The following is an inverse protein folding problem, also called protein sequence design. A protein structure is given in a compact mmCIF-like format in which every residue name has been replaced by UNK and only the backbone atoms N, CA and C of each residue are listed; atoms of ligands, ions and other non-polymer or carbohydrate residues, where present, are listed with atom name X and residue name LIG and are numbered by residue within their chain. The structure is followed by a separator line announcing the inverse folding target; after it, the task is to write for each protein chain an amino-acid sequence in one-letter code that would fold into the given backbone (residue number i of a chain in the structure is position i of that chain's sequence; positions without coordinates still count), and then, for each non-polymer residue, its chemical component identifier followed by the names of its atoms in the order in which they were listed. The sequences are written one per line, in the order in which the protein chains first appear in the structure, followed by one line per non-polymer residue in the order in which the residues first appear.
data_IF_312130379092
#
_entry.id   IF_312130379092
#
_cell.length_a   1.000
_cell.length_b   1.000
_cell.length_c   1.000
_cell.angle_alpha   90.00
_cell.angle_beta   90.00
_cell.angle_gamma   90.00
#
_symmetry.space_group_name_H-M   'P 1'
#
loop_
_entity.id
_entity.type
_entity.pdbx_description
1 polymer ?
#
# COMPACT_ATOMS: atom_id res chain seq x y z
N UNK A 1 -2.12 -2.28 -4.29
CA UNK A 1 -0.66 -2.11 -4.53
C UNK A 1 -0.33 -2.20 -6.16
N UNK A 2 -0.16 -1.11 -6.49
CA UNK A 2 0.37 -1.64 -8.18
C UNK A 2 1.48 -1.72 -7.15
N UNK A 3 2.10 -3.21 -8.40
CA UNK A 3 3.64 -3.27 -8.47
C UNK A 3 4.68 -2.47 -9.02
N UNK A 4 3.95 -1.71 -9.80
CA UNK A 4 4.62 -0.46 -9.82
C UNK A 4 5.33 0.84 -8.93
N UNK A 5 5.04 0.41 -7.60
CA UNK A 5 4.87 0.98 -6.41
C UNK A 5 5.37 3.02 -6.46
N UNK A 6 4.53 3.39 -7.25
CA UNK A 6 4.52 4.97 -7.62
C UNK A 6 2.90 5.55 -7.25
N UNK A 7 2.12 4.96 -6.49
CA UNK A 7 0.71 5.42 -6.54
C UNK A 7 1.12 6.89 -5.47
N UNK A 8 2.24 6.80 -5.05
CA UNK A 8 2.49 7.99 -3.31
C UNK A 8 3.63 9.14 -4.50
N UNK A 9 4.09 8.59 -5.17
CA UNK A 9 4.96 9.65 -6.17
C UNK A 9 4.61 11.11 -5.99
N UNK A 10 3.86 11.25 -6.68
CA UNK A 10 3.09 12.56 -6.90
C UNK A 10 2.85 13.48 -5.70
N UNK A 11 2.64 12.74 -4.11
CA UNK A 11 2.55 13.44 -3.22
C UNK A 11 3.75 13.69 -3.18
N UNK A 12 5.02 12.56 -2.96
CA UNK A 12 6.37 12.66 -2.21
C UNK A 12 7.37 13.61 -2.80
N UNK A 13 6.67 15.11 -4.39
CA UNK A 13 7.22 15.58 -4.81
C UNK A 13 8.16 15.03 -6.20
N UNK A 14 7.62 13.71 -6.18
CA UNK A 14 8.37 12.91 -7.56
C UNK A 14 9.04 12.01 -6.76
N UNK A 15 9.65 12.24 -5.70
CA UNK A 15 10.28 11.25 -4.68
C UNK A 15 9.72 9.28 -5.28
N UNK A 16 10.56 8.29 -5.85
CA UNK A 16 9.95 7.18 -5.21
C UNK A 16 10.54 6.59 -4.26
N UNK A 17 9.51 6.74 -2.94
CA UNK A 17 9.97 5.90 -1.60
C UNK A 17 10.33 4.48 -1.70
N UNK A 18 10.93 3.83 -0.82
CA UNK A 18 11.22 2.39 -0.51
C UNK A 18 9.89 1.61 0.04
N UNK A 19 9.70 0.89 -0.93
CA UNK A 19 9.08 -0.37 -0.17
C UNK A 19 9.04 -0.95 1.24
N UNK A 20 7.32 -1.36 1.53
CA UNK A 20 7.88 -1.97 2.89
C UNK A 20 8.16 -3.37 2.85
N UNK A 21 8.07 -3.90 1.65
CA UNK A 21 8.73 -5.39 1.27
C UNK A 21 10.31 -5.23 1.14
N UNK A 22 10.62 -4.05 0.33
CA UNK A 22 12.26 -3.84 0.22
C UNK A 22 12.86 -3.54 1.21
N UNK A 23 12.05 -2.39 2.39
CA UNK A 23 12.64 -2.23 3.81
C UNK A 23 12.61 -3.48 4.63
N UNK A 24 11.36 -4.58 4.60
CA UNK A 24 11.71 -5.68 5.61
C UNK A 24 12.98 -6.83 5.31
N UNK A 25 12.98 -7.05 3.51
CA UNK A 25 14.10 -7.64 2.92
C UNK A 25 15.66 -7.04 3.55
N UNK A 26 15.66 -5.67 3.65
CA UNK A 26 16.93 -5.25 4.11
C UNK A 26 17.15 -5.14 5.74
N UNK A 27 16.29 -4.92 6.25
CA UNK A 27 16.16 -4.69 8.09
C UNK A 27 15.77 -5.73 8.52
N UNK A 28 14.82 -6.86 7.78
CA UNK A 28 14.25 -7.50 8.93
C UNK A 28 12.94 -7.31 9.72
N UNK A 29 12.75 -7.90 10.69
CA UNK A 29 11.29 -7.37 11.45
C UNK A 29 11.65 -5.85 12.22
N UNK A 30 12.85 -5.36 12.33
CA UNK A 30 13.57 -4.35 13.26
C UNK A 30 13.45 -3.13 12.36
N UNK A 31 11.82 -3.00 11.63
CA UNK A 31 11.49 -1.83 10.91
C UNK A 31 10.29 -0.88 12.11
N UNK A 32 10.53 0.63 12.16
CA UNK A 32 9.51 1.23 12.74
C UNK A 32 8.45 2.16 11.56
N UNK A 33 7.83 2.77 12.22
CA UNK A 33 6.88 3.45 11.28
C UNK A 33 7.38 4.21 10.54
N UNK A 34 8.76 4.97 11.04
CA UNK A 34 9.12 6.16 10.51
C UNK A 34 9.98 6.05 9.02
N UNK A 35 10.37 4.70 9.04
CA UNK A 35 10.92 4.12 7.89
C UNK A 35 10.30 3.63 6.54
N UNK A 36 8.97 3.43 6.72
CA UNK A 36 8.04 2.63 5.64
C UNK A 36 6.95 4.16 5.43
N UNK A 37 6.95 4.88 6.46
CA UNK A 37 5.97 6.18 6.52
C UNK A 37 6.21 7.32 5.69
N UNK A 38 5.99 8.05 4.94
CA UNK A 38 6.33 9.47 4.50
C UNK A 38 5.64 10.49 4.58
N UNK A 39 5.78 11.37 5.12
CA UNK A 39 4.12 12.87 5.05
C UNK A 39 5.27 13.76 3.49
N UNK A 40 4.10 13.17 2.89
CA UNK A 40 3.90 14.36 1.54
C UNK A 40 3.40 15.86 1.33
N UNK A 41 2.38 16.52 0.54
CA UNK A 41 2.03 17.09 0.12
C UNK A 41 0.59 17.17 1.46
N UNK A 42 0.84 18.57 1.70
CA UNK A 42 -0.66 18.90 2.79
C UNK A 42 -0.42 18.11 3.86
N UNK A 43 0.82 17.14 4.31
CA UNK A 43 0.71 16.34 5.79
C UNK A 43 -0.17 15.07 4.86
N UNK A 44 0.08 14.66 3.98
CA UNK A 44 -0.35 13.23 3.84
C UNK A 44 0.57 12.23 4.09
N UNK A 45 0.50 11.34 4.40
CA UNK A 45 0.86 9.97 5.28
C UNK A 45 1.49 9.17 4.03
N UNK A 46 1.93 8.46 3.28
CA UNK A 46 2.56 8.09 1.97
C UNK A 46 3.24 6.66 2.44
N UNK A 47 3.04 5.65 2.19
CA UNK A 47 3.04 4.35 2.12
C UNK A 47 3.23 3.56 0.49
N UNK A 48 4.16 2.81 0.59
CA UNK A 48 4.09 1.68 -0.77
C UNK A 48 4.34 0.22 -0.38
N UNK A 49 3.67 -0.56 -0.30
CA UNK A 49 3.53 -1.84 -0.24
C UNK A 49 4.60 -2.56 -0.69
N UNK A 50 4.74 -2.12 -2.01
CA UNK A 50 5.81 -3.06 -2.91
C UNK A 50 5.09 -4.52 -3.38
N UNK A 51 5.96 -4.99 -3.81
CA UNK A 51 5.90 -6.52 -5.08
C UNK A 51 6.80 -7.54 -4.92
N UNK A 52 6.13 -8.26 -4.74
CA UNK A 52 7.32 -9.48 -4.70
C UNK A 52 8.46 -9.33 -6.18
N UNK A 53 9.60 -10.64 -5.63
CA UNK A 53 10.23 -10.49 -6.82
C UNK A 53 9.81 -11.10 -7.99
N UNK A 54 9.84 -10.26 -9.25
CA UNK A 54 8.95 -11.12 -10.69
C UNK A 54 9.11 -12.41 -10.53
N UNK A 55 8.11 -13.18 -10.73
CA UNK A 55 7.94 -14.60 -11.30
C UNK A 55 8.39 -15.48 -9.64
N UNK A 56 8.58 -14.99 -8.77
CA UNK A 56 8.86 -15.63 -7.21
C UNK A 56 7.77 -15.86 -6.29
N UNK A 57 6.98 -14.93 -6.07
CA UNK A 57 5.89 -14.45 -5.29
C UNK A 57 4.22 -14.21 -5.74
N UNK A 58 3.47 -14.07 -4.95
CA UNK A 58 1.96 -13.29 -5.06
C UNK A 58 2.29 -11.65 -4.61
N UNK A 59 1.56 -10.86 -5.18
CA UNK A 59 1.66 -9.64 -5.42
C UNK A 59 0.76 -8.84 -4.14
N UNK A 60 -0.56 -10.32 -4.02
CA UNK A 60 -1.40 -10.20 -3.17
C UNK A 60 -0.86 -10.57 -1.45
N UNK A 61 -0.08 -11.19 -1.06
CA UNK A 61 0.71 -11.48 -0.10
C UNK A 61 1.70 -10.17 0.36
N UNK A 62 2.10 -9.60 -0.74
CA UNK A 62 2.67 -8.35 -0.11
C UNK A 62 1.97 -7.47 0.66
N UNK A 63 0.56 -7.17 0.08
CA UNK A 63 -0.57 -6.17 0.48
C UNK A 63 -0.95 -6.85 1.77
N UNK A 64 -0.98 -7.89 2.34
CA UNK A 64 -1.38 -8.75 3.61
C UNK A 64 -0.14 -8.21 4.54
N UNK A 65 0.88 -8.49 3.98
CA UNK A 65 2.23 -8.27 5.20
C UNK A 65 2.44 -6.66 5.35
N UNK A 66 2.12 -5.85 4.00
CA UNK A 66 2.12 -4.59 4.26
C UNK A 66 1.19 -3.56 5.55
N UNK A 67 0.19 -4.08 5.23
CA UNK A 67 -1.14 -3.79 5.87
C UNK A 67 -0.93 -4.64 7.59
N UNK A 68 -1.16 -5.65 7.17
CA UNK A 68 -0.38 -6.29 9.16
C UNK A 68 0.51 -5.26 9.52
N UNK A 69 1.63 -5.41 9.16
CA UNK A 69 2.81 -4.28 9.77
C UNK A 69 2.34 -3.24 10.37
N UNK A 70 1.95 -2.17 9.34
CA UNK A 70 1.18 -0.75 9.59
C UNK A 70 0.28 -0.65 10.47
N UNK A 71 -0.98 -1.83 10.94
CA UNK A 71 -1.45 -2.22 12.18
C UNK A 71 -0.68 -2.50 13.27
N UNK A 72 0.33 -3.13 13.42
CA UNK A 72 1.65 -3.46 14.21
C UNK A 72 1.71 -2.46 14.92
N UNK A 73 2.70 -1.19 13.85
CA UNK A 73 3.17 -0.28 14.37
C UNK A 73 2.54 1.04 14.42
N UNK A 74 1.07 0.67 14.50
CA UNK A 74 0.03 1.65 15.30
C UNK A 74 0.08 3.24 14.12
N UNK A 75 -0.17 2.97 12.81
CA UNK A 75 -0.02 3.64 11.58
C UNK A 75 -1.93 3.93 11.65
N UNK A 76 -2.62 3.40 12.05
CA UNK A 76 -3.70 3.64 12.47
C UNK A 76 -4.63 3.87 13.26
N UNK A 77 -3.65 3.99 14.63
CA UNK A 77 -4.00 4.50 15.83
C UNK A 77 -4.16 5.69 15.83
N UNK A 78 -5.03 6.08 17.25
CA UNK A 78 -5.98 7.66 17.38
C UNK A 78 -5.25 8.64 17.32
N UNK A 79 -3.92 8.16 17.79
CA UNK A 79 -2.94 9.15 17.72
C UNK A 79 -2.77 10.13 16.28
N UNK A 80 -2.80 9.07 15.79
CA UNK A 80 -2.41 9.62 14.26
C UNK A 80 -3.03 10.38 13.81
N UNK A 81 -4.15 10.38 14.41
CA UNK A 81 -5.63 11.26 13.45
C UNK A 81 -5.78 11.50 12.25
N UNK A 82 -5.81 10.28 11.69
CA UNK A 82 -6.07 10.15 10.37
C UNK A 82 -7.75 9.97 9.97
N UNK A 83 -8.05 11.10 9.29
CA UNK A 83 -9.38 11.33 8.85
C UNK A 83 -10.07 10.52 7.72
N UNK A 84 -8.61 9.68 7.09
CA UNK A 84 -9.27 8.65 5.69
C UNK A 84 -7.85 8.32 5.32
N UNK A 85 -7.86 6.94 5.16
CA UNK A 85 -7.27 6.30 4.51
C UNK A 85 -7.95 5.11 3.49
N UNK A 86 -6.46 5.65 2.52
CA UNK A 86 -6.58 5.05 0.86
C UNK A 86 -6.14 3.90 0.46
N UNK A 87 -6.82 3.03 -0.05
CA UNK A 87 -5.32 2.55 -0.65
C UNK A 87 -5.81 1.79 -2.15
N UNK A 88 -4.99 2.53 -2.88
CA UNK A 88 -4.76 2.18 -4.25
C UNK A 88 -4.10 0.47 -4.53
N UNK A 89 -5.39 0.05 -5.33
CA UNK A 89 -5.24 -1.59 -5.33
C UNK A 89 -5.50 -1.69 -7.17
N UNK A 90 -4.24 -2.64 -7.72
CA UNK A 90 -4.87 -3.25 -8.91
C UNK A 90 -5.68 -3.88 -9.07
N UNK A 91 -6.49 -3.27 -10.44
CA UNK A 91 -7.85 -3.59 -10.54
C UNK A 91 -8.12 -4.65 -11.77
N UNK A 92 -6.73 -5.12 -12.62
CA UNK A 92 -6.46 -5.68 -13.48
C UNK A 92 -6.47 -7.55 -13.24
N UNK A 93 -6.38 -7.98 -11.82
CA UNK A 93 -6.22 -9.18 -11.32
C UNK A 93 -6.98 -8.85 -9.85
N UNK A 94 -8.41 -9.51 -10.04
CA UNK A 94 -8.79 -9.56 -8.75
C UNK A 94 -8.24 -11.32 -7.91
N UNK A 95 -7.28 -11.05 -7.31
CA UNK A 95 -7.00 -12.57 -6.36
C UNK A 95 -7.32 -12.58 -5.60
N UNK A 96 -7.53 -13.26 -4.60
CA UNK A 96 -7.37 -13.24 -3.30
C UNK A 96 -7.01 -12.15 -2.24
N UNK A 97 -5.57 -11.99 -2.45
CA UNK A 97 -4.72 -11.10 -1.94
C UNK A 97 -4.86 -9.67 -2.28
N UNK A 98 -5.63 -9.62 -3.48
CA UNK A 98 -5.76 -8.08 -4.08
C UNK A 98 -7.41 -7.65 -3.22
N UNK A 99 -8.04 -8.78 -3.11
CA UNK A 99 -9.18 -8.85 -2.24
C UNK A 99 -9.05 -8.58 -0.87
N UNK A 100 -8.01 -8.45 -0.41
CA UNK A 100 -7.80 -8.64 1.44
C UNK A 100 -8.31 -7.30 1.82
N UNK A 101 -8.29 -5.94 0.95
CA UNK A 101 -8.66 -4.97 2.43
C UNK A 101 -10.01 -4.90 2.14
N UNK A 102 -11.02 -5.15 1.53
CA UNK A 102 -12.48 -5.49 1.26
C UNK A 102 -12.63 -6.30 2.25
N UNK A 103 -12.30 -8.13 1.69
CA UNK A 103 -12.69 -9.28 2.64
C UNK A 103 -12.55 -8.75 4.26
N UNK A 104 -11.13 -8.64 4.62
CA UNK A 104 -11.14 -8.07 5.63
C UNK A 104 -11.72 -7.20 6.79
N UNK A 105 -12.38 -6.01 5.64
CA UNK A 105 -13.16 -4.95 6.13
C UNK A 105 -12.10 -3.79 6.65
N UNK A 106 -11.22 -3.44 5.97
CA UNK A 106 -9.89 -2.44 6.02
C UNK A 106 -10.65 -1.13 5.33
N UNK A 107 -10.87 -1.75 3.96
CA UNK A 107 -12.07 -0.84 3.08
C UNK A 107 -13.67 -1.30 3.04
N UNK A 108 -14.47 0.15 3.79
CA UNK A 108 -15.37 0.17 3.62
C UNK A 108 -16.00 0.89 2.47
N UNK A 109 -16.00 1.73 2.02
CA UNK A 109 -16.00 2.19 0.56
C UNK A 109 -15.16 1.93 -0.64
N UNK A 110 -15.42 1.63 -1.46
CA UNK A 110 -14.92 0.84 -2.90
C UNK A 110 -15.32 2.33 -4.09
N UNK A 111 -14.74 2.85 -4.61
CA UNK A 111 -14.52 3.50 -5.61
C UNK A 111 -13.68 2.60 -6.75
N UNK A 112 -13.72 2.44 -7.87
CA UNK A 112 -13.70 1.91 -9.40
C UNK A 112 -13.66 2.96 -10.42
N UNK A 113 -12.26 3.39 -10.67
CA UNK A 113 -11.90 4.10 -11.76
C UNK A 113 -12.63 3.20 -12.91
N UNK A 114 -13.18 4.04 -14.26
CA UNK A 114 -13.48 3.51 -15.54
C UNK A 114 -12.89 4.10 -16.49
N UNK A 115 -12.78 4.12 -17.79
CA UNK A 115 -12.79 4.83 -18.89
C UNK A 115 -14.23 3.74 -19.91
N UNK A 116 -14.37 4.67 -20.63
CA UNK A 116 -15.28 4.03 -21.78
C UNK A 116 -14.82 2.90 -22.82
N UNK A 117 -13.28 2.98 -23.09
CA UNK A 117 -12.72 1.58 -23.50
C UNK A 117 -12.86 0.09 -23.40
N UNK A 118 -13.45 -0.84 -24.02
CA UNK A 118 -13.47 -2.28 -23.84
C UNK A 118 -11.86 -2.44 -23.86
N UNK A 119 -12.03 -3.15 -22.67
CA UNK A 119 -10.51 -4.16 -22.53
C UNK A 119 -11.07 -5.53 -23.22
N UNK A 120 -10.06 -5.46 -23.99
CA UNK A 120 -10.18 -6.75 -24.99
C UNK A 120 -9.11 -8.15 -24.74
#
# INVERSE_FOLDING_TARGET
CDPKADSTRLLLGGLSQKTVLDILRAEGEDVDLEDICKTGFMGTVCVESGGPEPGVGCAGRGIITSINLLEQLGAYSEDEKLGYAFYDVLGDVVCGGFAMPIREGKAQEIYIVVSGEMMA
#
